data_IF_140635975115
#
_entry.id   IF_140635975115
#
_cell.length_a   1.000
_cell.length_b   1.000
_cell.length_c   1.000
_cell.angle_alpha   90.00
_cell.angle_beta   90.00
_cell.angle_gamma   90.00
#
_symmetry.space_group_name_H-M   'P 1'
#
loop_
_entity.id
_entity.type
_entity.pdbx_description
1 polymer ?
#
# COMPACT_ATOMS: atom_id res chain seq x y z
N UNK A 1 22.86 -6.02 13.37
CA UNK A 1 22.37 -7.16 12.70
C UNK A 1 22.69 -7.28 11.41
N UNK A 2 23.26 -8.11 10.90
CA UNK A 2 22.92 -7.41 9.35
C UNK A 2 21.49 -8.11 8.41
N UNK A 3 21.00 -7.39 8.05
CA UNK A 3 19.75 -8.05 7.48
C UNK A 3 19.79 -9.16 6.25
N UNK A 4 19.24 -10.16 6.35
CA UNK A 4 19.68 -11.75 5.45
C UNK A 4 18.63 -10.74 3.83
N UNK A 5 19.28 -11.68 2.91
CA UNK A 5 19.51 -10.89 1.10
C UNK A 5 17.72 -11.33 1.49
N UNK A 6 16.72 -12.23 1.83
CA UNK A 6 15.59 -12.40 2.22
C UNK A 6 14.66 -11.06 2.47
N UNK A 7 15.30 -10.87 3.76
CA UNK A 7 14.81 -9.87 4.46
C UNK A 7 14.81 -8.22 3.55
N UNK A 8 16.01 -8.37 2.80
CA UNK A 8 15.96 -7.30 2.07
C UNK A 8 15.08 -6.70 1.03
N UNK A 9 14.86 -7.99 0.52
CA UNK A 9 13.79 -8.57 -0.74
C UNK A 9 12.30 -8.10 -0.59
N UNK A 10 12.42 -8.59 0.69
CA UNK A 10 10.74 -8.56 1.39
C UNK A 10 10.55 -7.30 1.66
N UNK A 11 11.92 -6.27 2.71
CA UNK A 11 11.85 -4.95 2.65
C UNK A 11 11.39 -4.20 1.25
N UNK A 12 11.89 -4.43 0.11
CA UNK A 12 12.07 -3.66 -1.18
C UNK A 12 10.63 -4.37 -2.03
N UNK A 13 9.96 -5.30 -2.01
CA UNK A 13 8.39 -5.54 -2.62
C UNK A 13 8.19 -4.41 -1.63
N UNK A 14 8.02 -4.49 -0.08
CA UNK A 14 6.78 -3.40 0.74
C UNK A 14 7.01 -1.90 0.41
N UNK A 15 8.01 -1.95 0.13
CA UNK A 15 8.88 -0.37 0.01
C UNK A 15 8.13 0.32 -1.75
N UNK A 16 8.04 -0.65 -2.66
CA UNK A 16 7.53 -0.67 -3.85
C UNK A 16 5.91 -0.19 -3.40
N UNK A 17 4.95 -1.38 -2.51
CA UNK A 17 3.99 -1.22 -2.36
C UNK A 17 2.90 -0.03 -2.06
N UNK A 18 4.08 0.72 -0.95
CA UNK A 18 3.84 2.10 -0.40
C UNK A 18 3.55 2.94 -1.26
N UNK A 19 4.53 2.97 -2.77
CA UNK A 19 4.77 4.09 -3.49
C UNK A 19 2.86 4.44 -4.05
N UNK A 20 2.26 3.14 -4.22
CA UNK A 20 0.83 3.68 -4.70
C UNK A 20 0.15 4.19 -3.71
N UNK A 21 0.40 4.17 -2.38
CA UNK A 21 -0.10 4.55 -1.20
C UNK A 21 0.06 6.27 -1.31
N UNK A 22 1.14 6.57 -1.36
CA UNK A 22 1.59 8.00 -1.46
C UNK A 22 1.03 8.69 -2.64
N UNK A 23 1.04 7.96 -3.68
CA UNK A 23 0.23 8.40 -5.19
C UNK A 23 -1.56 8.85 -4.92
N UNK A 24 -1.74 7.52 -4.18
CA UNK A 24 -3.63 8.15 -4.07
C UNK A 24 -3.57 9.37 -3.08
N UNK A 25 -2.63 9.35 -2.12
CA UNK A 25 -2.50 10.56 -0.45
C UNK A 25 -2.65 11.91 -1.95
N UNK A 26 -1.64 12.17 -3.02
CA UNK A 26 -0.78 13.37 -3.22
C UNK A 26 -2.40 13.55 -4.14
N UNK A 27 -2.79 12.13 -4.88
CA UNK A 27 -3.92 12.30 -5.74
C UNK A 27 -5.13 13.02 -5.27
N UNK A 28 -5.36 12.36 -3.91
CA UNK A 28 -6.75 12.87 -3.20
C UNK A 28 -6.52 14.30 -2.86
N UNK A 29 -5.05 15.19 -2.26
CA UNK A 29 -5.36 16.29 -1.76
C UNK A 29 -4.78 17.61 -2.65
N UNK A 30 -4.13 16.97 -3.71
CA UNK A 30 -3.14 17.94 -5.04
C UNK A 30 -4.30 18.09 -6.29
N UNK A 31 -5.44 17.25 -6.10
CA UNK A 31 -6.32 17.46 -7.43
C UNK A 31 -6.98 17.76 -6.65
N UNK A 32 -7.60 18.75 -6.89
CA UNK A 32 -8.99 19.84 -6.14
C UNK A 32 -10.26 20.14 -7.08
N UNK A 33 -10.05 19.31 -8.02
CA UNK A 33 -11.20 19.11 -9.34
C UNK A 33 -11.93 17.70 -9.35
N UNK A 34 -11.00 16.77 -8.82
CA UNK A 34 -11.92 15.49 -9.26
C UNK A 34 -10.97 14.12 -8.12
N UNK A 35 -11.98 13.63 -7.71
CA UNK A 35 -11.89 12.54 -6.48
C UNK A 35 -11.68 11.15 -7.13
N UNK A 36 -12.00 11.47 -8.58
CA UNK A 36 -11.63 9.70 -9.19
C UNK A 36 -10.05 9.23 -9.10
N UNK A 37 -9.28 9.90 -9.99
CA UNK A 37 -7.47 9.72 -10.01
C UNK A 37 -7.28 9.20 -9.03
N UNK A 38 -7.70 9.34 -7.40
CA UNK A 38 -7.29 9.51 -6.42
C UNK A 38 -7.99 7.70 -5.84
N UNK A 39 -9.48 7.51 -6.59
CA UNK A 39 -9.90 6.19 -6.25
C UNK A 39 -9.39 5.24 -6.86
N UNK A 40 -8.83 5.74 -8.25
CA UNK A 40 -8.06 4.58 -8.79
C UNK A 40 -6.93 4.36 -8.42
N UNK A 41 -5.92 5.20 -7.94
CA UNK A 41 -4.54 4.89 -7.60
C UNK A 41 -4.78 4.48 -6.44
N UNK A 42 -5.80 5.02 -5.62
CA UNK A 42 -6.14 3.90 -4.35
C UNK A 42 -6.18 2.09 -4.61
N UNK A 43 -7.32 2.31 -5.56
CA UNK A 43 -7.54 0.64 -6.14
C UNK A 43 -6.29 0.07 -6.53
N UNK A 44 -5.36 0.58 -7.39
CA UNK A 44 -4.00 -0.27 -7.41
C UNK A 44 -3.31 -0.26 -6.50
N UNK A 45 -3.52 0.47 -5.72
CA UNK A 45 -2.68 0.46 -4.49
C UNK A 45 -3.06 -1.07 -3.74
N UNK A 46 -4.33 -1.25 -3.37
CA UNK A 46 -5.06 -2.03 -2.78
C UNK A 46 -5.15 -3.79 -3.68
N UNK A 47 -5.08 -3.38 -4.75
CA UNK A 47 -4.98 -4.58 -5.58
C UNK A 47 -3.13 -5.01 -5.38
N UNK A 48 -2.31 -4.20 -5.04
CA UNK A 48 -0.85 -4.28 -5.18
C UNK A 48 -0.27 -5.28 -3.73
N UNK A 49 -1.02 -4.27 -2.76
CA UNK A 49 -1.26 -5.43 -1.14
C UNK A 49 -1.91 -6.67 -1.63
N UNK A 50 -2.44 -6.95 -2.16
CA UNK A 50 -3.28 -7.95 -1.82
C UNK A 50 -2.38 -8.96 -2.65
N UNK A 51 -1.72 -8.87 -4.00
CA UNK A 51 -0.86 -9.72 -4.47
C UNK A 51 0.43 -10.10 -4.03
N UNK A 52 0.73 -8.80 -3.44
CA UNK A 52 2.08 -9.22 -2.36
C UNK A 52 1.48 -10.58 -1.32
N UNK A 53 0.60 -9.97 -0.46
CA UNK A 53 -0.40 -10.77 0.49
C UNK A 53 -0.09 -12.30 -0.06
N UNK A 54 -0.81 -12.39 -1.08
CA UNK A 54 -1.20 -13.77 -2.23
C UNK A 54 0.27 -14.21 -2.24
N UNK A 55 1.63 -13.62 -2.68
CA UNK A 55 2.97 -13.90 -3.22
C UNK A 55 3.08 -14.29 -2.00
N UNK A 56 3.42 -14.16 -0.75
CA UNK A 56 3.98 -14.25 0.56
C UNK A 56 3.56 -15.23 1.40
N UNK A 57 2.14 -15.52 1.10
CA UNK A 57 1.28 -16.64 1.25
C UNK A 57 1.63 -18.02 0.49
N UNK A 58 1.89 -17.45 -1.13
CA UNK A 58 2.31 -18.99 -1.69
C UNK A 58 3.69 -19.17 -1.24
N UNK A 59 4.61 -18.08 -0.74
CA UNK A 59 5.40 -19.18 -0.59
C UNK A 59 6.23 -19.44 1.09
N UNK A 60 5.26 -19.23 1.66
CA UNK A 60 4.94 -19.68 3.38
C UNK A 60 6.08 -18.37 3.74
N UNK A 61 6.16 -17.75 3.58
CA UNK A 61 7.17 -16.17 3.90
C UNK A 61 6.83 -15.34 5.01
N UNK A 62 6.78 -14.91 5.94
CA UNK A 62 6.16 -14.12 6.80
C UNK A 62 6.59 -12.47 5.83
N UNK A 63 5.40 -12.38 5.87
CA UNK A 63 5.61 -10.62 5.36
C UNK A 63 6.33 -9.30 5.76
N UNK A 64 6.58 -9.66 7.11
CA UNK A 64 7.49 -8.83 8.23
C UNK A 64 6.55 -7.37 8.79
N UNK A 65 7.42 -6.40 9.13
CA UNK A 65 6.46 -5.17 9.68
C UNK A 65 5.85 -4.62 8.22
N UNK A 66 6.63 -4.59 7.27
CA UNK A 66 6.07 -3.79 5.79
C UNK A 66 4.69 -4.39 5.35
N UNK A 67 4.92 -5.90 5.28
CA UNK A 67 3.26 -6.44 5.33
C UNK A 67 2.00 -6.11 6.30
N UNK A 68 2.39 -6.04 7.87
CA UNK A 68 1.62 -5.25 8.37
C UNK A 68 1.40 -4.14 8.07
N UNK A 69 1.96 -2.78 8.06
CA UNK A 69 1.93 -1.96 8.30
C UNK A 69 0.89 -1.53 6.81
N UNK A 70 1.29 -1.73 5.59
CA UNK A 70 1.08 -1.24 4.34
C UNK A 70 -0.64 -1.52 3.76
N UNK A 71 -0.99 -2.59 4.86
CA UNK A 71 -2.31 -2.86 4.90
C UNK A 71 -2.87 -1.81 5.58
N UNK A 72 -2.92 -1.40 6.94
CA UNK A 72 -3.35 -0.87 7.96
C UNK A 72 -3.43 0.69 7.20
N UNK A 73 -2.13 1.11 6.52
CA UNK A 73 -2.27 2.36 6.36
C UNK A 73 -3.13 2.53 4.82
N UNK A 74 -3.13 2.06 4.19
CA UNK A 74 -3.73 1.75 3.10
C UNK A 74 -5.73 1.70 3.40
N UNK A 75 -6.15 0.93 4.56
CA UNK A 75 -7.80 1.04 5.23
C UNK A 75 -7.64 2.37 6.20
N UNK A 76 -6.60 2.61 7.36
CA UNK A 76 -6.96 3.94 7.76
C UNK A 76 -6.60 5.47 6.59
N UNK A 77 -6.19 5.15 5.46
CA UNK A 77 -6.63 6.79 4.17
C UNK A 77 -7.66 6.56 3.10
N UNK A 78 -7.80 4.99 3.47
CA UNK A 78 -9.44 5.21 2.47
C UNK A 78 -10.47 5.67 3.57
N UNK A 79 -10.38 5.05 4.63
CA UNK A 79 -11.41 5.78 5.73
C UNK A 79 -11.69 7.01 5.86
N UNK A 80 -10.11 7.43 5.75
CA UNK A 80 -9.87 9.11 6.70
C UNK A 80 -10.72 9.88 4.81
N UNK A 81 -10.06 9.34 4.02
CA UNK A 81 -10.29 10.01 2.34
C UNK A 81 -11.86 10.08 2.34
N UNK A 82 -12.90 8.72 2.29
CA UNK A 82 -14.30 8.24 2.29
C UNK A 82 -14.81 9.72 3.72
N UNK A 83 -14.35 9.68 4.92
CA UNK A 83 -14.47 10.90 5.54
C UNK A 83 -14.71 12.36 5.08
N UNK A 84 -13.76 12.37 4.82
CA UNK A 84 -13.27 13.77 4.26
C UNK A 84 -14.14 14.21 3.07
N UNK A 85 -14.86 13.00 1.80
CA UNK A 85 -15.30 13.52 1.02
C UNK A 85 -17.03 13.40 0.98
N UNK A 86 -17.43 13.24 1.79
CA UNK A 86 -18.61 13.22 2.54
C UNK A 86 -19.39 14.77 3.27
#
# INVERSE_FOLDING_TARGET
MDKTPDQKHADNIWGAVIMPVLAAWIAFHLVRHSTAPGWILYAVGVAAVLIAHGWFALRKKAPGVGGTAVPVLYALLGGLFWLTRT
#
